data_IF_992222577823
#
_entry.id   IF_992222577823
#
_cell.length_a   1.000
_cell.length_b   1.000
_cell.length_c   1.000
_cell.angle_alpha   90.00
_cell.angle_beta   90.00
_cell.angle_gamma   90.00
#
_symmetry.space_group_name_H-M   'P 1'
#
loop_
_entity.id
_entity.type
_entity.pdbx_description
1 polymer ?
#
# COMPACT_ATOMS: atom_id res chain seq x y z
N UNK A 1 -0.43 -23.17 17.55
CA UNK A 1 -1.21 -24.15 16.13
C UNK A 1 -0.50 -23.27 15.20
N UNK A 2 0.11 -24.27 13.81
CA UNK A 2 0.77 -24.11 12.72
C UNK A 2 0.19 -24.33 11.71
N UNK A 3 -0.63 -23.08 10.65
CA UNK A 3 -1.52 -23.42 9.65
C UNK A 3 -0.68 -23.34 8.39
N UNK A 4 -0.89 -24.34 7.65
CA UNK A 4 -0.10 -23.78 6.18
C UNK A 4 -0.94 -24.11 5.29
N UNK A 5 -1.03 -23.51 4.27
CA UNK A 5 -1.78 -23.76 3.12
C UNK A 5 -0.72 -23.70 1.35
N UNK A 6 -1.24 -24.54 0.91
CA UNK A 6 -0.65 -24.61 -0.34
C UNK A 6 -1.86 -24.15 -1.78
N UNK A 7 -1.61 -23.62 -2.67
CA UNK A 7 -2.58 -23.79 -3.60
C UNK A 7 -1.61 -23.80 -4.82
N UNK A 8 -2.56 -24.30 -5.97
CA UNK A 8 -1.38 -24.63 -7.59
C UNK A 8 -3.11 -23.53 -8.29
N UNK A 9 -2.97 -23.06 -9.11
CA UNK A 9 -3.89 -22.50 -10.24
C UNK A 9 -3.28 -22.71 -11.38
N UNK A 10 -4.26 -22.97 -12.43
CA UNK A 10 -3.88 -22.65 -13.58
C UNK A 10 -5.12 -21.99 -14.14
N UNK A 11 -4.43 -20.67 -14.80
CA UNK A 11 -5.35 -19.53 -15.60
C UNK A 11 -5.04 -19.51 -17.18
N UNK A 12 -6.15 -20.67 -17.70
CA UNK A 12 -6.35 -20.94 -18.59
C UNK A 12 -6.85 -19.33 -19.49
N UNK A 13 -6.05 -18.86 -19.93
CA UNK A 13 -6.19 -17.67 -21.03
C UNK A 13 -5.06 -17.99 -21.92
N UNK A 14 -5.10 -18.12 -23.02
CA UNK A 14 -4.18 -18.15 -24.37
C UNK A 14 -2.60 -18.10 -23.84
N UNK A 15 -1.95 -17.91 -23.14
CA UNK A 15 -1.08 -18.72 -22.49
C UNK A 15 -0.98 -19.99 -21.37
N UNK A 16 -0.80 -20.82 -21.47
CA UNK A 16 -0.89 -21.51 -20.10
C UNK A 16 0.67 -20.81 -18.83
N UNK A 17 0.01 -20.38 -17.78
CA UNK A 17 0.58 -19.93 -17.09
C UNK A 17 0.15 -20.79 -15.49
N UNK A 18 1.03 -21.38 -15.03
CA UNK A 18 0.72 -22.14 -13.81
C UNK A 18 1.21 -21.32 -12.45
N UNK A 19 0.35 -20.87 -11.67
CA UNK A 19 0.96 -20.20 -10.60
C UNK A 19 0.74 -21.05 -9.45
N UNK A 20 1.74 -20.98 -8.59
CA UNK A 20 1.78 -22.10 -7.24
C UNK A 20 1.90 -20.92 -5.87
N UNK A 21 2.02 -21.44 -4.83
CA UNK A 21 2.01 -20.64 -3.49
C UNK A 21 1.53 -21.01 -2.43
N UNK A 22 2.32 -20.87 -1.11
CA UNK A 22 2.60 -21.47 0.10
C UNK A 22 2.32 -20.64 0.79
N UNK A 23 2.17 -20.83 1.94
CA UNK A 23 1.47 -19.81 3.58
C UNK A 23 1.81 -20.24 4.18
N UNK A 24 2.47 -20.06 5.07
CA UNK A 24 3.24 -20.41 6.80
C UNK A 24 3.04 -19.86 8.02
N UNK A 25 2.48 -20.08 8.71
CA UNK A 25 1.74 -19.26 10.30
C UNK A 25 2.49 -19.80 11.03
N UNK A 26 3.52 -19.04 11.96
CA UNK A 26 4.18 -20.05 13.74
C UNK A 26 4.11 -18.98 14.43
N UNK A 27 2.45 -18.85 15.16
CA UNK A 27 2.12 -17.74 16.09
C UNK A 27 1.99 -16.55 15.89
N UNK A 28 2.63 -15.80 16.09
CA UNK A 28 2.38 -14.37 15.33
C UNK A 28 3.29 -14.12 14.21
N UNK A 29 3.55 -14.87 13.26
CA UNK A 29 4.17 -14.73 12.40
C UNK A 29 3.95 -15.78 11.28
N UNK A 30 3.70 -14.43 10.14
CA UNK A 30 2.81 -15.50 8.50
C UNK A 30 3.78 -15.59 7.82
N UNK A 31 4.27 -16.09 7.18
CA UNK A 31 5.23 -16.38 5.79
C UNK A 31 4.63 -16.66 4.33
N UNK A 32 4.59 -15.65 3.28
CA UNK A 32 3.71 -16.09 2.29
C UNK A 32 4.97 -16.55 0.92
N UNK A 33 4.69 -17.25 0.03
CA UNK A 33 5.62 -17.59 -1.05
C UNK A 33 4.38 -17.55 -2.28
N UNK A 34 4.75 -17.19 -3.28
CA UNK A 34 4.08 -17.27 -4.72
C UNK A 34 5.24 -16.96 -5.71
N UNK A 35 4.84 -17.53 -6.90
CA UNK A 35 5.77 -17.83 -8.04
C UNK A 35 4.77 -18.28 -9.03
N UNK A 36 5.22 -18.45 -10.32
CA UNK A 36 4.29 -18.85 -11.32
C UNK A 36 5.43 -19.56 -12.36
N UNK A 37 5.22 -20.08 -13.48
CA UNK A 37 6.00 -20.32 -14.61
C UNK A 37 6.60 -19.73 -15.42
N UNK A 38 6.24 -18.21 -15.35
CA UNK A 38 6.38 -16.74 -16.04
C UNK A 38 7.75 -16.06 -15.34
N UNK A 39 8.57 -16.72 -14.54
CA UNK A 39 9.46 -16.23 -13.88
C UNK A 39 9.43 -15.23 -12.75
N UNK A 40 7.67 -15.28 -12.56
CA UNK A 40 7.59 -14.52 -12.00
C UNK A 40 7.51 -15.10 -10.10
N UNK A 41 8.27 -14.65 -8.85
CA UNK A 41 8.16 -14.42 -7.72
C UNK A 41 7.94 -13.85 -6.53
N UNK A 42 7.44 -13.76 -5.55
CA UNK A 42 6.73 -12.97 -4.44
C UNK A 42 7.23 -13.82 -3.26
N UNK A 43 8.02 -12.88 -1.77
CA UNK A 43 7.95 -13.44 -0.65
C UNK A 43 7.20 -12.19 0.28
N UNK A 44 6.86 -13.30 1.20
CA UNK A 44 6.16 -11.85 2.08
C UNK A 44 6.44 -12.28 3.59
N UNK A 45 6.15 -11.20 5.00
CA UNK A 45 6.12 -12.07 6.14
C UNK A 45 5.90 -10.50 6.78
N UNK A 46 4.80 -11.33 7.46
CA UNK A 46 3.86 -10.52 8.13
C UNK A 46 3.89 -10.64 9.71
N UNK A 47 4.01 -9.54 11.02
CA UNK A 47 4.40 -10.25 12.59
C UNK A 47 3.88 -9.30 13.46
N UNK A 48 2.63 -10.43 13.75
CA UNK A 48 2.42 -9.42 14.82
C UNK A 48 2.15 -9.82 16.45
N UNK A 49 3.53 -10.14 16.80
CA UNK A 49 3.88 -10.68 18.14
C UNK A 49 3.42 -9.19 19.15
N UNK A 50 3.46 -7.80 18.95
CA UNK A 50 3.36 -7.33 19.79
C UNK A 50 2.11 -6.05 20.19
N UNK A 51 1.46 -6.28 21.36
CA UNK A 51 0.17 -6.14 20.86
C UNK A 51 -0.18 -4.24 19.90
N UNK A 52 -1.20 -4.10 19.39
CA UNK A 52 -1.30 -3.20 18.41
C UNK A 52 -0.20 -2.90 17.36
N UNK A 53 1.01 -3.60 17.17
CA UNK A 53 1.88 -3.52 16.46
C UNK A 53 1.93 -4.40 15.14
N UNK A 54 1.66 -4.40 14.12
CA UNK A 54 1.59 -4.96 13.23
C UNK A 54 3.06 -4.77 12.10
N UNK A 55 3.66 -5.35 11.38
CA UNK A 55 5.02 -5.38 10.64
C UNK A 55 4.91 -6.11 9.38
N UNK A 56 4.87 -5.63 8.53
CA UNK A 56 5.24 -6.35 7.37
C UNK A 56 5.93 -6.29 6.06
N UNK A 57 6.80 -7.20 5.51
CA UNK A 57 7.21 -7.27 4.61
C UNK A 57 7.07 -7.83 3.13
N UNK A 58 7.50 -7.50 1.93
CA UNK A 58 6.93 -8.17 0.76
C UNK A 58 7.95 -7.74 -0.01
N UNK A 59 8.67 -8.61 -0.85
CA UNK A 59 9.48 -8.66 -2.14
C UNK A 59 8.80 -9.71 -3.52
N UNK A 60 9.20 -8.72 -4.57
CA UNK A 60 8.68 -9.44 -5.52
C UNK A 60 9.73 -9.31 -6.87
N UNK A 61 9.48 -10.12 -7.35
CA UNK A 61 10.28 -10.16 -8.67
C UNK A 61 9.69 -10.84 -9.95
N UNK A 62 10.19 -10.35 -11.17
CA UNK A 62 9.23 -10.46 -12.56
C UNK A 62 10.35 -10.49 -13.46
N UNK A 63 10.95 -11.64 -13.90
CA UNK A 63 12.20 -11.76 -14.36
C UNK A 63 11.67 -12.30 -16.32
N UNK A 64 10.88 -11.71 -16.60
CA UNK A 64 10.68 -12.00 -17.97
C UNK A 64 12.09 -11.32 -18.93
N UNK A 65 11.63 -12.16 -19.78
CA UNK A 65 13.10 -11.74 -21.22
C UNK A 65 12.68 -10.31 -21.61
N UNK A 66 11.81 -9.98 -21.50
CA UNK A 66 11.50 -8.32 -22.14
C UNK A 66 11.44 -7.17 -21.27
N UNK A 67 11.67 -7.49 -20.18
CA UNK A 67 11.21 -6.69 -19.11
C UNK A 67 11.74 -7.36 -17.71
N UNK A 68 12.86 -7.01 -16.71
CA UNK A 68 12.20 -7.30 -15.24
C UNK A 68 12.23 -6.15 -14.42
N UNK A 69 12.11 -6.65 -13.65
CA UNK A 69 11.03 -5.29 -12.29
C UNK A 69 11.39 -6.30 -11.04
N UNK A 70 11.64 -5.42 -9.95
CA UNK A 70 12.10 -5.83 -8.94
C UNK A 70 11.03 -4.35 -7.72
N UNK A 71 10.49 -5.35 -7.05
CA UNK A 71 9.56 -4.71 -5.63
C UNK A 71 9.99 -5.02 -4.56
N UNK A 72 9.76 -4.10 -4.19
CA UNK A 72 10.34 -4.25 -2.26
C UNK A 72 9.57 -3.39 -1.53
N UNK A 73 8.72 -3.97 -0.52
CA UNK A 73 7.96 -3.12 0.08
C UNK A 73 8.12 -3.34 1.44
N UNK A 74 7.47 -2.23 2.60
CA UNK A 74 7.54 -2.75 3.70
C UNK A 74 6.42 -1.82 4.49
N UNK A 75 5.55 -2.45 5.35
CA UNK A 75 4.68 -1.54 6.43
C UNK A 75 4.64 -2.08 7.95
N UNK A 76 5.00 -0.74 8.42
CA UNK A 76 4.64 -0.87 10.09
C UNK A 76 3.35 -0.11 10.85
N UNK A 77 2.26 -0.84 10.97
CA UNK A 77 1.52 0.04 11.85
C UNK A 77 0.97 -0.42 13.26
N UNK A 78 0.92 1.02 13.83
CA UNK A 78 0.68 0.79 15.25
C UNK A 78 -0.64 1.32 15.67
N UNK A 79 -1.76 0.90 16.56
CA UNK A 79 -2.37 0.53 17.13
C UNK A 79 -2.50 1.02 19.18
N UNK A 80 -2.43 2.07 19.43
CA UNK A 80 -2.55 2.65 20.92
C UNK A 80 -3.83 3.42 21.10
N UNK A 81 -5.24 2.64 22.10
CA UNK A 81 -5.69 3.24 22.37
C UNK A 81 -6.46 3.59 20.84
N UNK A 82 -7.30 5.30 20.92
CA UNK A 82 -7.62 5.70 19.69
C UNK A 82 -6.99 6.32 18.91
N UNK A 83 -5.99 5.97 19.25
CA UNK A 83 -4.95 6.48 17.84
C UNK A 83 -4.07 5.33 16.68
N UNK A 84 -3.99 5.15 15.75
CA UNK A 84 -3.61 4.65 14.82
C UNK A 84 -2.12 5.13 13.91
N UNK A 85 -1.15 4.95 13.87
CA UNK A 85 -0.02 5.42 13.05
C UNK A 85 0.17 4.47 11.91
N UNK A 86 0.40 4.52 10.72
CA UNK A 86 0.83 3.79 9.68
C UNK A 86 2.12 4.62 9.00
N UNK A 87 3.17 3.32 8.75
CA UNK A 87 3.95 3.99 7.79
C UNK A 87 3.94 3.00 6.67
N UNK A 88 4.09 3.28 5.31
CA UNK A 88 4.30 2.01 4.59
C UNK A 88 5.97 2.46 3.15
N UNK A 89 6.73 2.07 2.90
CA UNK A 89 7.42 2.43 2.15
C UNK A 89 7.50 1.13 0.73
N UNK A 90 7.93 1.76 -0.60
CA UNK A 90 7.71 0.77 -1.83
C UNK A 90 8.96 1.22 -2.44
N UNK A 91 9.52 0.31 -2.65
CA UNK A 91 10.74 1.09 -3.71
C UNK A 91 10.43 -0.29 -5.34
N UNK A 92 10.24 0.38 -6.29
CA UNK A 92 9.79 -0.43 -7.20
C UNK A 92 10.76 0.07 -8.58
N UNK A 93 11.53 -1.13 -8.82
CA UNK A 93 12.72 -0.86 -9.63
C UNK A 93 12.40 -1.60 -11.09
N UNK A 94 12.75 -1.24 -12.00
CA UNK A 94 11.85 -2.11 -13.47
C UNK A 94 13.96 -1.54 -14.36
N UNK A 95 13.99 -2.47 -14.98
CA UNK A 95 14.99 -2.74 -16.33
C UNK A 95 15.06 -1.17 -16.81
N UNK A 96 14.19 -0.16 -17.34
CA UNK A 96 13.90 1.20 -17.26
C UNK A 96 14.01 2.03 -16.58
N UNK A 97 15.14 2.69 -16.25
CA UNK A 97 14.80 3.17 -14.70
C UNK A 97 13.78 4.56 -15.01
N UNK A 98 13.47 4.90 -16.17
CA UNK A 98 12.19 5.97 -15.82
C UNK A 98 10.67 5.11 -15.86
N UNK A 99 11.00 3.82 -15.44
CA UNK A 99 9.77 3.33 -15.06
C UNK A 99 10.08 2.68 -13.97
N UNK A 100 10.73 3.11 -12.78
CA UNK A 100 10.81 2.67 -11.82
C UNK A 100 10.29 3.75 -11.09
N UNK A 101 9.74 3.15 -9.37
CA UNK A 101 9.14 4.45 -8.27
C UNK A 101 9.74 4.06 -7.25
N UNK A 102 9.84 4.78 -6.18
CA UNK A 102 10.08 4.89 -5.20
C UNK A 102 8.57 5.90 -4.37
N UNK A 103 7.95 5.21 -3.29
CA UNK A 103 6.65 5.70 -2.66
C UNK A 103 7.21 5.52 -1.04
N UNK A 104 6.93 6.60 -0.40
CA UNK A 104 7.05 6.46 0.76
C UNK A 104 5.43 7.27 1.49
N UNK A 105 4.72 6.46 2.42
CA UNK A 105 3.62 7.32 3.01
C UNK A 105 3.54 7.25 4.71
N UNK A 106 3.00 8.24 5.12
CA UNK A 106 2.63 7.85 6.55
C UNK A 106 1.00 8.54 6.72
N UNK A 107 0.60 7.55 7.63
CA UNK A 107 -0.87 8.55 8.09
C UNK A 107 -1.13 8.15 9.43
N UNK A 108 -1.89 8.90 10.50
CA UNK A 108 -2.40 8.96 11.55
C UNK A 108 -3.75 8.82 11.14
N UNK A 109 -3.96 8.16 12.11
CA UNK A 109 -5.86 7.97 12.60
C UNK A 109 -6.26 8.30 13.82
N UNK A 110 -6.94 9.12 14.08
CA UNK A 110 -7.22 9.62 15.54
C UNK A 110 -9.62 9.43 15.86
N UNK A 111 -9.09 8.19 16.53
CA UNK A 111 -11.25 7.58 16.95
C UNK A 111 -11.56 8.86 18.40
N UNK A 112 -12.10 10.21 17.77
CA UNK A 112 -13.12 11.15 19.17
C UNK A 112 -13.52 10.25 19.68
N UNK A 113 -14.51 9.66 18.81
CA UNK A 113 -15.72 9.20 19.75
C UNK A 113 -15.90 7.78 18.79
N UNK A 114 -16.66 6.84 19.58
CA UNK A 114 -17.63 5.82 18.50
C UNK A 114 -18.27 5.94 17.36
N UNK A 115 -18.57 7.74 16.78
CA UNK A 115 -19.10 8.17 16.06
C UNK A 115 -18.29 8.59 14.98
N UNK A 116 -16.94 9.71 15.75
CA UNK A 116 -15.72 10.19 14.74
C UNK A 116 -14.77 9.66 14.82
N UNK A 117 -14.37 9.81 13.52
CA UNK A 117 -12.70 9.44 13.66
C UNK A 117 -12.20 10.71 12.77
N UNK A 118 -11.11 10.81 12.87
CA UNK A 118 -9.81 12.21 11.88
C UNK A 118 -8.93 11.36 11.54
N UNK A 119 -8.30 11.72 10.40
CA UNK A 119 -7.41 11.32 9.65
C UNK A 119 -6.46 12.18 9.00
N UNK A 120 -4.93 12.14 9.26
CA UNK A 120 -4.52 12.55 8.37
C UNK A 120 -3.45 11.79 7.81
N UNK A 121 -3.18 12.27 6.19
CA UNK A 121 -1.97 11.43 5.77
C UNK A 121 -0.83 11.88 4.74
N UNK A 122 0.10 11.76 4.59
CA UNK A 122 0.94 12.22 3.80
C UNK A 122 1.45 11.11 2.97
N UNK A 123 1.69 11.40 1.22
CA UNK A 123 2.37 10.54 0.28
C UNK A 123 3.51 11.26 -0.54
N UNK A 124 4.94 10.24 -0.98
CA UNK A 124 5.82 10.92 -1.51
C UNK A 124 5.76 9.67 -2.85
N UNK A 125 6.08 10.50 -3.86
CA UNK A 125 6.41 9.37 -5.13
C UNK A 125 7.35 10.10 -6.16
N UNK A 126 8.93 9.14 -6.09
CA UNK A 126 9.77 9.76 -6.44
C UNK A 126 9.50 9.28 -8.03
N UNK A 127 9.75 9.30 -9.29
CA UNK A 127 10.12 8.83 -10.27
C UNK A 127 11.35 8.78 -10.86
N UNK A 128 11.44 7.37 -11.19
CA UNK A 128 12.92 7.26 -11.32
C UNK A 128 13.94 7.54 -12.72
N UNK A 129 13.22 8.60 -12.77
CA UNK A 129 13.96 9.70 -14.11
C UNK A 129 14.95 10.62 -13.63
N UNK A 130 16.40 10.60 -13.63
CA UNK A 130 17.59 11.22 -13.75
C UNK A 130 17.46 12.70 -13.06
N UNK A 131 15.87 12.87 -13.34
CA UNK A 131 15.49 15.09 -13.25
C UNK A 131 14.14 14.63 -12.67
N UNK A 132 13.55 13.86 -12.51
CA UNK A 132 12.37 13.83 -11.62
C UNK A 132 12.59 14.82 -10.20
N UNK A 133 11.60 15.47 -9.93
CA UNK A 133 11.24 16.18 -8.58
C UNK A 133 10.25 14.85 -8.07
N UNK A 134 10.05 15.02 -6.66
CA UNK A 134 9.08 14.42 -5.83
C UNK A 134 7.47 14.86 -6.46
N UNK A 135 6.69 13.99 -6.29
CA UNK A 135 5.31 14.73 -6.32
C UNK A 135 4.96 14.15 -5.04
N UNK A 136 4.27 15.37 -3.84
CA UNK A 136 4.17 15.26 -2.59
C UNK A 136 2.45 15.02 -2.54
N UNK A 137 1.43 14.38 -1.33
CA UNK A 137 0.66 14.11 -1.38
C UNK A 137 0.45 14.58 0.12
N UNK A 138 -0.49 15.37 0.64
CA UNK A 138 -0.95 15.37 2.06
C UNK A 138 -2.90 15.30 2.04
N UNK A 139 -3.14 15.30 3.31
CA UNK A 139 -4.43 14.83 2.96
C UNK A 139 -5.62 14.63 4.95
N UNK A 140 -6.13 15.61 4.74
CA UNK A 140 -6.95 15.75 5.96
C UNK A 140 -8.30 15.06 5.49
N UNK A 141 -8.95 13.76 6.37
CA UNK A 141 -10.32 13.73 6.52
C UNK A 141 -10.76 13.36 8.05
N UNK A 142 -12.13 13.69 7.97
CA UNK A 142 -13.31 13.37 8.86
C UNK A 142 -14.42 13.01 8.31
N UNK A 143 -14.31 11.67 9.45
CA UNK A 143 -15.76 10.70 9.08
C UNK A 143 -16.90 10.47 10.51
N UNK A 144 -17.76 10.96 10.27
CA UNK A 144 -18.57 10.78 11.19
C UNK A 144 -20.17 9.57 10.78
N UNK A 145 -20.27 8.69 11.69
CA UNK A 145 -20.92 7.78 11.39
C UNK A 145 -21.98 7.53 12.70
N UNK A 146 -23.50 7.72 12.26
CA UNK A 146 -24.07 7.58 13.06
C UNK A 146 -25.86 6.59 12.47
N UNK A 147 -26.76 6.28 13.29
CA UNK A 147 -27.80 5.75 13.37
C UNK A 147 -27.77 4.98 11.49
N UNK A 148 -26.92 4.68 11.10
CA UNK A 148 -26.90 4.28 9.60
C UNK A 148 -26.57 4.73 8.73
N UNK A 149 -26.01 6.33 9.37
CA UNK A 149 -25.62 7.05 8.20
C UNK A 149 -24.26 7.42 8.05
N UNK A 150 -24.02 7.05 7.38
CA UNK A 150 -21.74 8.07 7.14
C UNK A 150 -22.05 9.32 6.19
N UNK A 151 -21.12 10.58 7.14
CA UNK A 151 -21.06 11.17 6.37
C UNK A 151 -19.01 11.43 6.55
N UNK A 152 -18.66 11.70 5.23
CA UNK A 152 -16.93 11.66 5.21
C UNK A 152 -16.83 13.25 4.66
N UNK A 153 -15.72 14.17 5.11
CA UNK A 153 -15.48 15.20 4.64
C UNK A 153 -13.75 15.29 5.11
N UNK A 154 -12.99 15.47 3.49
CA UNK A 154 -11.78 15.25 3.08
C UNK A 154 -11.11 16.34 2.43
N UNK A 155 -10.13 17.15 2.90
CA UNK A 155 -9.36 18.20 2.15
C UNK A 155 -7.75 17.07 1.55
N UNK A 156 -7.65 17.35 0.46
CA UNK A 156 -6.59 16.64 -0.28
C UNK A 156 -5.56 17.92 -0.79
N UNK A 157 -4.14 18.14 -1.00
CA UNK A 157 -3.17 18.56 -2.06
C UNK A 157 -2.08 17.99 -2.41
N UNK A 158 -1.70 17.82 -3.57
CA UNK A 158 -0.89 17.27 -4.01
C UNK A 158 -0.37 18.56 -4.75
N UNK A 159 1.11 18.58 -4.84
CA UNK A 159 2.18 19.09 -5.68
C UNK A 159 3.23 18.46 -5.94
N UNK A 160 3.69 19.30 -7.13
CA UNK A 160 4.38 18.56 -8.47
C UNK A 160 3.70 17.06 -9.19
N UNK A 161 2.63 17.18 -9.07
CA UNK A 161 2.18 16.19 -9.69
C UNK A 161 2.55 15.42 -11.50
N UNK A 162 3.26 16.72 -11.79
CA UNK A 162 4.50 16.02 -13.32
C UNK A 162 5.45 15.97 -13.06
N UNK A 163 5.95 15.64 -12.05
CA UNK A 163 7.53 15.46 -11.87
C UNK A 163 8.51 16.33 -12.02
N UNK A 164 8.15 17.57 -12.49
CA UNK A 164 8.69 18.37 -13.12
C UNK A 164 9.77 19.45 -12.03
N UNK A 165 10.87 19.78 -12.63
CA UNK A 165 12.00 20.42 -12.12
C UNK A 165 11.12 21.98 -12.61
N UNK A 166 10.40 22.15 -13.56
CA UNK A 166 10.30 23.56 -14.34
C UNK A 166 8.72 24.04 -14.27
N UNK A 167 8.12 23.38 -13.85
CA UNK A 167 7.15 23.86 -13.78
C UNK A 167 5.95 22.64 -13.07
N UNK A 168 5.58 23.32 -11.68
CA UNK A 168 5.06 22.66 -10.72
C UNK A 168 3.78 22.54 -11.11
N UNK A 169 2.48 21.35 -10.67
CA UNK A 169 1.25 21.14 -11.33
C UNK A 169 0.62 20.72 -10.00
N UNK A 170 -0.11 21.75 -9.36
CA UNK A 170 -0.47 21.88 -7.66
C UNK A 170 -2.00 21.68 -7.89
N UNK A 171 -2.93 20.55 -6.84
CA UNK A 171 -4.24 20.37 -7.15
C UNK A 171 -4.15 20.09 -5.47
N UNK A 172 -4.92 20.89 -5.31
CA UNK A 172 -5.98 21.10 -3.62
C UNK A 172 -7.54 20.65 -4.55
N UNK A 173 -7.82 19.52 -3.66
CA UNK A 173 -9.70 18.45 -3.85
C UNK A 173 -10.00 18.76 -2.28
N UNK A 174 -11.26 19.00 -2.30
CA UNK A 174 -12.19 19.02 -1.32
C UNK A 174 -13.48 18.34 -1.29
N UNK A 175 -13.85 17.28 -0.93
CA UNK A 175 -15.27 16.50 -1.07
C UNK A 175 -15.95 16.52 0.27
N UNK A 176 -17.49 16.51 0.27
CA UNK A 176 -18.28 15.79 1.49
C UNK A 176 -18.98 14.51 0.92
N UNK A 177 -19.24 13.77 1.36
CA UNK A 177 -19.92 13.37 0.87
C UNK A 177 -20.92 11.93 2.13
N UNK A 178 -21.29 11.56 2.13
CA UNK A 178 -23.19 11.19 2.68
C UNK A 178 -23.52 9.45 2.35
N UNK A 179 -23.41 8.67 2.78
CA UNK A 179 -23.92 6.96 2.60
C UNK A 179 -25.02 6.88 3.93
N UNK A 180 -26.47 6.18 3.66
CA UNK A 180 -27.29 5.77 3.67
C UNK A 180 -27.20 4.45 4.02
N UNK A 181 -27.46 3.40 4.49
CA UNK A 181 -27.90 1.93 4.97
C UNK A 181 -29.07 2.24 5.74
N UNK A 182 -29.81 1.53 4.84
CA UNK A 182 -31.32 1.27 4.84
C UNK A 182 -31.56 -0.46 4.91
#
# INVERSE_FOLDING_TARGET
>A
MVASSISVSDNNATTDVMSYSAKYTMGNLVLGFQGNDAEASSYSATYTGVEGLTIAYGQGEDNKTTATADATAWKVSYAYGPFTATATDLEYDHETATSSRDMSSMQVAYTLSDEISITYGEEEITDGSASSEKAEFSGFGVTYTAGGMTIGAYAQEAENISYSTTATEDQEIWAVNATFAF
#
